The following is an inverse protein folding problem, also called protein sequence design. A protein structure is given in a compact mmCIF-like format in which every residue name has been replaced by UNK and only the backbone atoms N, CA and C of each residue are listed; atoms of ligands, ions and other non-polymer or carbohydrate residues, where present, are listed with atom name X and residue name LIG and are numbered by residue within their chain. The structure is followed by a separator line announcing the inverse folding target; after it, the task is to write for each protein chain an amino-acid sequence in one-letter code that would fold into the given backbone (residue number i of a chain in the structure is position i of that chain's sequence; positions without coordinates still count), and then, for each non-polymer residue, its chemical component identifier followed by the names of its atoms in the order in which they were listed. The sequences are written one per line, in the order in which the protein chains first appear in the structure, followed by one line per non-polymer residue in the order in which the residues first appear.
data_IF_300767146622
#
_entry.id   IF_300767146622
#
_cell.length_a   1.000
_cell.length_b   1.000
_cell.length_c   1.000
_cell.angle_alpha   90.00
_cell.angle_beta   90.00
_cell.angle_gamma   90.00
#
_symmetry.space_group_name_H-M   'P 1'
#
loop_
_entity.id
_entity.type
_entity.pdbx_description
1 polymer ?
#
# COMPACT_ATOMS: atom_id res chain seq x y z
N UNK A 1 -17.77 -2.18 -44.09
CA UNK A 1 -17.21 -1.74 -43.05
C UNK A 1 -16.35 -3.41 -42.65
N UNK A 2 -14.82 -3.21 -43.35
CA UNK A 2 -14.31 -4.99 -43.03
C UNK A 2 -13.39 -5.00 -41.92
N UNK A 3 -13.55 -6.00 -40.58
CA UNK A 3 -12.36 -5.74 -39.90
C UNK A 3 -10.48 -5.89 -40.01
N UNK A 4 -10.83 -5.81 -41.35
CA UNK A 4 -8.67 -5.29 -42.03
C UNK A 4 -8.76 -3.92 -42.17
N UNK A 5 -9.91 -2.83 -41.96
CA UNK A 5 -10.24 -1.35 -42.06
C UNK A 5 -9.89 -1.35 -40.75
N UNK A 6 -9.91 -1.71 -39.05
CA UNK A 6 -9.57 -1.76 -37.57
C UNK A 6 -7.81 -2.22 -37.91
N UNK A 7 -7.02 -2.66 -38.41
CA UNK A 7 -5.67 -3.37 -38.12
C UNK A 7 -4.87 -2.73 -39.24
N UNK A 8 -5.18 -1.65 -39.36
CA UNK A 8 -4.93 -0.56 -40.39
C UNK A 8 -3.97 0.86 -39.70
N UNK A 9 -4.94 0.87 -38.25
CA UNK A 9 -4.96 2.70 -38.03
C UNK A 9 -3.58 2.05 -36.96
N UNK A 10 -2.60 3.58 -37.21
CA UNK A 10 -1.70 3.11 -36.05
C UNK A 10 -2.01 2.44 -34.37
N UNK A 11 -1.42 1.71 -34.17
CA UNK A 11 -1.33 1.26 -32.82
C UNK A 11 -0.94 2.75 -31.48
N UNK A 12 -1.94 3.52 -31.24
CA UNK A 12 -1.50 4.52 -29.97
C UNK A 12 -1.06 3.75 -29.30
N UNK A 13 -0.27 3.49 -28.27
CA UNK A 13 -0.14 3.27 -26.77
C UNK A 13 -0.73 3.95 -26.15
N UNK A 14 -1.77 3.05 -25.06
CA UNK A 14 -2.68 3.64 -24.10
C UNK A 14 -1.61 4.31 -23.09
N UNK A 15 -0.90 5.58 -23.40
CA UNK A 15 -0.36 5.50 -22.03
C UNK A 15 -1.17 6.00 -20.38
N UNK A 16 -1.20 5.37 -19.30
CA UNK A 16 -2.07 5.76 -18.24
C UNK A 16 -1.46 7.71 -17.97
N UNK A 17 -2.54 8.07 -17.97
CA UNK A 17 -2.87 8.88 -17.83
C UNK A 17 -1.88 9.74 -16.22
N UNK A 18 -0.77 10.43 -16.90
CA UNK A 18 0.05 10.70 -15.93
C UNK A 18 0.08 12.09 -14.99
N UNK A 19 -0.48 11.94 -13.38
CA UNK A 19 -0.05 12.45 -12.77
C UNK A 19 0.91 12.56 -11.74
N UNK A 20 1.96 12.88 -12.35
CA UNK A 20 3.10 13.32 -11.39
C UNK A 20 2.73 13.71 -10.02
N UNK A 21 3.79 12.87 -9.47
CA UNK A 21 3.25 12.64 -8.14
C UNK A 21 3.69 14.13 -7.32
N UNK A 22 3.41 14.72 -6.42
CA UNK A 22 2.79 15.95 -5.70
C UNK A 22 4.32 16.79 -5.53
N UNK A 23 5.04 17.31 -5.53
CA UNK A 23 6.39 17.66 -5.22
C UNK A 23 6.82 17.99 -3.58
N UNK A 24 5.74 18.47 -3.06
CA UNK A 24 5.64 17.96 -1.25
C UNK A 24 5.13 17.39 -1.05
N UNK A 25 4.88 15.67 -1.27
CA UNK A 25 4.28 14.66 -1.08
C UNK A 25 5.09 13.74 -0.15
N UNK A 26 4.88 12.58 0.32
CA UNK A 26 4.98 11.51 1.01
C UNK A 26 4.23 10.58 0.28
N UNK A 27 5.47 9.16 -0.19
CA UNK A 27 4.44 8.49 -0.67
C UNK A 27 4.34 7.01 0.34
N UNK A 28 3.35 6.69 0.83
CA UNK A 28 2.79 5.22 1.20
C UNK A 28 1.70 3.76 0.28
N UNK A 29 2.35 3.04 0.32
CA UNK A 29 1.48 1.71 -0.51
C UNK A 29 0.95 1.22 0.68
N UNK A 30 -0.68 0.11 -0.02
CA UNK A 30 -0.87 -0.96 1.01
C UNK A 30 -2.33 -1.11 0.21
N UNK A 31 -3.24 -1.18 1.31
CA UNK A 31 -4.65 -1.32 0.77
C UNK A 31 -5.26 -0.47 1.83
N UNK A 32 -6.07 0.48 0.69
CA UNK A 32 -7.18 1.72 1.53
C UNK A 32 -8.25 0.87 2.32
N UNK A 33 -8.85 1.01 3.63
CA UNK A 33 -9.63 1.28 3.96
C UNK A 33 -10.70 2.41 4.62
N UNK A 34 -12.12 2.13 4.34
CA UNK A 34 -12.56 3.64 5.13
C UNK A 34 -11.99 3.31 6.94
N UNK A 35 -11.95 4.38 7.52
CA UNK A 35 -12.28 4.17 8.87
C UNK A 35 -13.53 3.86 9.68
N UNK A 36 -13.64 3.10 10.31
CA UNK A 36 -14.99 2.28 11.17
C UNK A 36 -16.22 3.46 11.81
N UNK A 37 -15.50 4.68 12.17
CA UNK A 37 -15.91 6.09 12.95
C UNK A 37 -15.55 7.06 12.88
N UNK A 38 -14.80 7.46 11.48
CA UNK A 38 -14.50 8.92 11.31
C UNK A 38 -14.52 8.75 9.21
N UNK A 39 -15.71 9.76 8.94
CA UNK A 39 -15.35 9.93 7.61
C UNK A 39 -14.23 10.85 6.88
N UNK A 40 -13.87 11.41 8.15
CA UNK A 40 -12.24 12.47 7.76
C UNK A 40 -11.31 11.86 7.33
N UNK A 41 -10.79 10.24 7.95
CA UNK A 41 -9.74 9.59 8.14
C UNK A 41 -9.77 8.00 7.15
N UNK A 42 -8.30 7.99 6.82
CA UNK A 42 -8.54 6.46 5.66
C UNK A 42 -7.34 5.67 6.73
N UNK A 43 -7.66 4.32 6.54
CA UNK A 43 -6.64 3.63 7.10
C UNK A 43 -5.75 2.98 5.86
N UNK A 44 -4.51 2.50 5.82
CA UNK A 44 -4.05 2.23 4.91
C UNK A 44 -3.00 0.69 5.35
N UNK A 45 -3.54 0.21 4.83
CA UNK A 45 -2.95 -1.32 5.46
C UNK A 45 -1.43 -1.47 4.50
N UNK A 46 -0.45 -1.28 4.68
CA UNK A 46 0.91 -1.49 4.77
C UNK A 46 0.90 -2.93 4.04
N UNK A 47 1.43 -2.95 3.15
CA UNK A 47 1.87 -4.43 2.05
C UNK A 47 3.14 -4.87 3.00
N UNK A 48 3.79 -6.34 4.04
CA UNK A 48 5.08 -6.73 4.74
C UNK A 48 5.80 -6.62 3.95
N UNK A 49 5.69 -6.63 2.41
CA UNK A 49 6.91 -7.11 2.25
C UNK A 49 8.20 -6.22 2.33
N UNK A 50 8.41 -4.97 3.03
CA UNK A 50 9.68 -4.25 3.50
C UNK A 50 9.74 -4.50 4.85
N UNK A 51 8.85 -5.77 5.74
CA UNK A 51 9.77 -6.13 7.28
C UNK A 51 8.25 -5.93 7.96
N UNK A 52 7.31 -5.70 7.76
CA UNK A 52 6.20 -5.21 9.11
C UNK A 52 4.82 -4.79 8.18
N UNK A 53 4.00 -5.37 8.49
CA UNK A 53 2.65 -5.10 8.19
C UNK A 53 2.32 -3.38 8.97
N UNK A 54 2.20 -2.70 8.44
CA UNK A 54 2.05 -1.38 9.48
C UNK A 54 0.60 -0.69 8.92
N UNK A 55 -0.38 -0.91 10.15
CA UNK A 55 -1.35 0.03 9.77
C UNK A 55 -1.34 1.41 10.12
N UNK A 56 -1.52 2.29 8.91
CA UNK A 56 -1.32 3.82 9.21
C UNK A 56 -2.68 4.50 8.86
N UNK A 57 -2.96 5.47 9.36
CA UNK A 57 -4.14 6.29 9.54
C UNK A 57 -3.51 7.98 9.52
N UNK A 58 -4.55 8.35 8.08
CA UNK A 58 -4.08 9.71 7.76
C UNK A 58 -5.59 10.65 7.83
N UNK A 59 -5.25 11.70 7.80
CA UNK A 59 -6.41 12.39 7.16
C UNK A 59 -6.79 12.59 5.91
N UNK A 60 -7.97 12.51 5.09
CA UNK A 60 -8.59 12.85 4.05
C UNK A 60 -8.14 14.18 3.30
N UNK A 61 -7.72 14.82 3.78
CA UNK A 61 -7.84 15.94 3.62
C UNK A 61 -6.73 16.78 3.30
N UNK A 62 -5.50 16.03 3.85
CA UNK A 62 -4.13 15.51 3.43
C UNK A 62 -3.64 14.63 2.83
N UNK A 63 -4.54 13.89 1.84
CA UNK A 63 -4.07 13.01 1.07
C UNK A 63 -4.36 13.98 -0.62
N UNK A 64 -2.81 14.26 -1.38
CA UNK A 64 -2.89 14.63 -1.83
C UNK A 64 -3.64 13.85 -3.64
N UNK A 65 -2.82 12.98 -4.18
CA UNK A 65 -3.09 11.56 -5.12
C UNK A 65 -3.48 10.71 -4.36
N UNK A 66 -4.03 9.74 -5.35
CA UNK A 66 -4.26 8.27 -4.89
C UNK A 66 -3.75 7.98 -6.83
N UNK A 67 -3.32 6.77 -6.50
CA UNK A 67 -3.04 5.88 -7.46
C UNK A 67 -3.45 4.35 -7.36
N UNK A 68 -4.03 3.81 -7.91
CA UNK A 68 -4.16 2.24 -8.24
C UNK A 68 -3.15 1.56 -8.90
N UNK A 69 -2.85 0.34 -8.26
CA UNK A 69 -1.72 -0.28 -8.29
C UNK A 69 -1.72 -1.65 -9.02
N UNK A 70 -1.87 -2.55 -10.04
CA UNK A 70 -2.25 -3.37 -10.28
C UNK A 70 -1.98 -4.56 -8.84
N UNK A 71 -3.71 -4.77 -8.65
CA UNK A 71 -4.30 -6.08 -7.71
C UNK A 71 -3.58 -7.16 -7.85
N UNK A 72 -2.62 -7.75 -6.94
CA UNK A 72 -2.23 -8.93 -6.83
C UNK A 72 -3.73 -9.43 -6.76
N UNK A 73 -3.87 -10.93 -7.37
CA UNK A 73 -4.58 -12.33 -7.16
C UNK A 73 -4.13 -13.37 -6.74
N UNK A 74 -4.57 -13.96 -5.60
CA UNK A 74 -4.29 -14.89 -4.66
C UNK A 74 -4.78 -16.33 -5.64
N UNK A 75 -4.13 -17.16 -5.25
CA UNK A 75 -3.86 -18.54 -6.04
C UNK A 75 -6.15 -18.85 -5.73
N UNK A 76 -6.88 -18.15 -4.80
CA UNK A 76 -7.73 -18.73 -4.24
C UNK A 76 -9.17 -17.45 -5.51
N UNK A 77 -8.31 -16.69 -6.40
CA UNK A 77 -8.53 -16.10 -7.16
C UNK A 77 -9.37 -15.01 -6.53
N UNK A 78 -9.04 -14.49 -5.32
CA UNK A 78 -9.58 -13.06 -4.57
C UNK A 78 -8.38 -12.32 -4.96
N UNK A 79 -8.99 -10.41 -5.38
CA UNK A 79 -7.73 -9.59 -5.55
C UNK A 79 -8.65 -8.82 -5.06
N UNK A 80 -7.19 -8.13 -3.97
CA UNK A 80 -7.16 -6.76 -3.24
C UNK A 80 -6.61 -5.53 -3.97
N UNK A 81 -7.51 -4.53 -3.91
CA UNK A 81 -7.31 -3.56 -4.25
C UNK A 81 -5.67 -3.05 -3.40
N UNK A 82 -4.67 -2.41 -4.31
CA UNK A 82 -3.83 -1.57 -4.15
C UNK A 82 -3.50 -0.47 -3.92
N UNK A 83 -3.14 0.56 -3.54
CA UNK A 83 -3.01 1.78 -4.33
C UNK A 83 -1.52 2.62 -3.53
N UNK A 84 -0.83 3.46 -4.28
CA UNK A 84 -0.02 4.31 -3.44
C UNK A 84 -0.72 5.62 -3.46
N UNK A 85 -0.59 5.93 -1.91
CA UNK A 85 -1.07 7.31 -1.41
C UNK A 85 -0.40 7.90 -1.37
N UNK A 86 -0.37 9.20 -2.08
CA UNK A 86 0.55 10.43 -2.00
C UNK A 86 -0.08 11.40 -0.69
N UNK A 87 0.83 11.66 0.42
CA UNK A 87 0.22 11.90 2.00
C UNK A 87 0.79 13.98 1.84
N UNK A 88 0.73 14.87 1.97
CA UNK A 88 1.31 15.94 2.10
C UNK A 88 2.47 15.97 3.22
N UNK A 89 3.65 16.70 2.79
CA UNK A 89 4.70 16.30 3.73
C UNK A 89 4.15 17.40 5.23
N UNK A 90 4.77 17.13 6.11
CA UNK A 90 4.22 17.19 7.45
C UNK A 90 3.12 17.14 7.92
N UNK A 91 2.06 16.59 7.05
CA UNK A 91 0.43 16.05 7.95
C UNK A 91 1.08 14.94 8.77
N UNK A 92 0.13 15.02 10.01
CA UNK A 92 -0.12 13.86 11.11
C UNK A 92 -0.40 12.65 10.76
N UNK A 93 0.38 11.53 10.58
CA UNK A 93 -0.14 10.46 10.51
C UNK A 93 -0.39 9.52 11.71
N UNK A 94 -0.99 8.71 11.95
CA UNK A 94 -0.58 7.21 12.91
C UNK A 94 -0.53 6.46 12.66
N UNK A 95 1.12 5.82 13.04
CA UNK A 95 1.20 4.42 12.52
C UNK A 95 0.79 3.12 14.11
N UNK A 96 -0.04 2.08 13.68
CA UNK A 96 -0.25 1.36 15.10
C UNK A 96 0.98 -0.09 14.72
N UNK A 97 1.75 -0.19 15.95
CA UNK A 97 2.70 -1.16 16.12
C UNK A 97 1.71 -2.25 17.36
N UNK A 98 1.86 -3.66 16.74
CA UNK A 98 1.87 -4.50 17.55
C UNK A 98 2.86 -4.65 18.63
N UNK A 99 2.31 -5.07 20.43
CA UNK A 99 3.50 -5.24 20.76
C UNK A 99 2.45 -6.30 22.17
N UNK A 100 3.21 -7.21 22.81
CA UNK A 100 3.37 -7.68 23.89
C UNK A 100 3.19 -6.90 25.29
N UNK A 101 1.62 -7.29 25.67
CA UNK A 101 1.34 -6.76 27.07
C UNK A 101 2.18 -7.33 28.16
N UNK A 102 3.45 -6.43 28.46
CA UNK A 102 4.21 -6.75 29.63
C UNK A 102 4.91 -5.43 30.41
N UNK A 103 5.67 -5.46 31.16
CA UNK A 103 6.66 -4.68 31.79
C UNK A 103 7.77 -5.11 32.03
N UNK A 104 8.55 -4.07 30.85
CA UNK A 104 8.35 -3.52 30.09
C UNK A 104 7.97 -3.69 28.89
N UNK A 105 6.75 -3.12 28.10
CA UNK A 105 6.44 -3.35 26.74
C UNK A 105 6.96 -3.85 25.66
N UNK A 106 7.17 -5.13 25.24
CA UNK A 106 7.90 -5.89 24.00
C UNK A 106 7.01 -5.48 22.49
N UNK A 107 7.57 -4.81 21.92
CA UNK A 107 7.47 -4.86 20.27
C UNK A 107 7.83 -6.04 19.55
N UNK A 108 6.78 -6.46 18.61
CA UNK A 108 6.86 -7.84 18.34
C UNK A 108 8.30 -7.63 17.34
N UNK A 109 8.60 -5.51 16.54
CA UNK A 109 10.21 -5.66 15.98
C UNK A 109 11.26 -5.28 16.59
N UNK A 110 11.24 -6.02 17.48
CA UNK A 110 12.39 -5.51 18.13
C UNK A 110 13.68 -6.96 18.69
N UNK A 111 13.01 -8.02 18.18
CA UNK A 111 13.78 -9.12 18.96
C UNK A 111 14.96 -9.23 17.38
N UNK A 112 15.80 -9.13 17.80
CA UNK A 112 16.92 -10.25 16.64
C UNK A 112 16.75 -11.35 16.24
N UNK A 113 16.04 -12.17 17.13
CA UNK A 113 15.90 -13.87 16.65
C UNK A 113 14.50 -13.73 16.24
N UNK A 114 13.84 -12.97 15.62
CA UNK A 114 12.77 -13.14 14.66
C UNK A 114 13.16 -12.96 13.12
N UNK A 115 14.31 -12.58 13.20
CA UNK A 115 14.90 -12.21 11.42
C UNK A 115 15.97 -13.40 11.41
N UNK A 116 16.12 -14.24 12.03
CA UNK A 116 16.33 -15.78 11.78
C UNK A 116 15.58 -17.03 12.15
N UNK A 117 14.17 -16.89 12.86
CA UNK A 117 13.05 -17.61 12.39
C UNK A 117 11.90 -17.58 11.16
N UNK A 118 11.83 -16.19 10.69
CA UNK A 118 11.09 -15.90 9.71
C UNK A 118 11.75 -16.41 8.43
N UNK A 119 12.94 -16.73 8.28
CA UNK A 119 14.18 -16.58 7.07
C UNK A 119 14.54 -18.25 7.28
N UNK A 120 14.46 -18.91 8.51
CA UNK A 120 14.52 -20.37 8.80
C UNK A 120 14.85 -21.41 7.64
N UNK A 121 15.35 -21.56 6.86
CA UNK A 121 16.09 -22.72 6.06
C UNK A 121 15.73 -23.08 5.15
N UNK A 122 15.71 -23.02 3.84
CA UNK A 122 16.29 -24.37 3.04
C UNK A 122 17.90 -24.42 2.83
N UNK A 123 17.64 -25.84 4.06
CA UNK A 123 18.82 -26.67 3.59
C UNK A 123 18.25 -27.75 3.56
N UNK A 124 17.82 -28.56 2.64
CA UNK A 124 18.63 -30.13 2.80
C UNK A 124 18.17 -30.36 0.36
#
# INVERSE_FOLDING_TARGET
MSVRDYLAEPFYEIEAYHSEPPQDAVAFTGSPRKHPYDDGKIILLADPHDGGSAICEFRIADVLCVKDLPSPVTETGESYRIVRLWVRRGAVGIRYEPFEVDSPLHFMHESPALKDRVLGRHKA
#
